data_IF_343903519963
#
_entry.id   IF_343903519963
#
_cell.length_a   1.000
_cell.length_b   1.000
_cell.length_c   1.000
_cell.angle_alpha   90.00
_cell.angle_beta   90.00
_cell.angle_gamma   90.00
#
_symmetry.space_group_name_H-M   'P 1'
#
loop_
_entity.id
_entity.type
_entity.pdbx_description
1 polymer ?
#
# COMPACT_ATOMS: atom_id res chain seq x y z
N UNK A 1 -21.91 -1.69 4.78
CA UNK A 1 -21.51 -2.01 6.08
C UNK A 1 -21.52 -3.14 6.73
N UNK A 2 -22.14 -4.43 6.92
CA UNK A 2 -22.08 -5.25 7.73
C UNK A 2 -20.84 -6.17 6.58
N UNK A 3 -20.76 -6.07 5.28
CA UNK A 3 -19.69 -6.88 4.43
C UNK A 3 -18.19 -6.31 4.91
N UNK A 4 -18.08 -4.70 5.10
CA UNK A 4 -16.78 -4.69 5.69
C UNK A 4 -16.01 -4.99 6.67
N UNK A 5 -17.12 -5.21 7.80
CA UNK A 5 -16.73 -5.77 8.84
C UNK A 5 -16.79 -7.21 9.18
N UNK A 6 -17.39 -8.17 8.24
CA UNK A 6 -17.36 -9.19 7.86
C UNK A 6 -15.96 -9.89 7.37
N UNK A 7 -15.73 -9.06 6.17
CA UNK A 7 -14.74 -9.21 5.23
C UNK A 7 -13.12 -8.93 5.61
N UNK A 8 -13.18 -7.59 6.54
CA UNK A 8 -12.02 -7.01 7.09
C UNK A 8 -10.83 -7.95 7.06
N UNK A 9 -10.59 -8.72 7.46
CA UNK A 9 -9.86 -9.81 7.49
C UNK A 9 -9.28 -10.24 5.98
N UNK A 10 -9.97 -10.64 5.19
CA UNK A 10 -9.42 -10.97 3.60
C UNK A 10 -9.26 -10.24 3.19
N UNK A 11 -9.96 -8.61 3.22
CA UNK A 11 -9.42 -7.84 2.30
C UNK A 11 -7.84 -7.52 3.04
N UNK A 12 -7.56 -7.06 4.44
CA UNK A 12 -6.09 -7.19 4.78
C UNK A 12 -5.46 -8.16 4.18
N UNK A 13 -4.96 -9.28 4.18
CA UNK A 13 -4.86 -10.39 3.74
C UNK A 13 -4.67 -10.01 2.54
N UNK A 14 -5.28 -10.43 1.47
CA UNK A 14 -5.51 -10.19 -0.49
C UNK A 14 -5.00 -8.74 -0.49
N UNK A 15 -4.60 -7.57 0.07
CA UNK A 15 -4.00 -6.02 -0.05
C UNK A 15 -2.84 -6.55 0.30
N UNK A 16 -2.48 -6.96 1.56
CA UNK A 16 -1.31 -7.02 2.11
C UNK A 16 -0.02 -8.14 1.28
N UNK A 17 -0.90 -9.12 1.35
CA UNK A 17 -0.49 -9.68 -0.08
C UNK A 17 0.40 -8.99 -1.33
N UNK A 18 -0.55 -8.51 -1.82
CA UNK A 18 -0.13 -7.70 -3.06
C UNK A 18 0.73 -6.96 -2.46
N UNK A 19 0.59 -5.86 -1.56
CA UNK A 19 1.62 -5.01 -1.07
C UNK A 19 2.89 -5.53 -1.13
N UNK A 20 3.15 -6.59 -0.47
CA UNK A 20 4.35 -7.08 -0.69
C UNK A 20 5.16 -7.70 -1.67
N UNK A 21 4.57 -7.55 -2.68
CA UNK A 21 4.87 -7.69 -3.91
C UNK A 21 6.14 -6.92 -4.41
N UNK A 22 5.80 -5.61 -3.66
CA UNK A 22 7.11 -4.57 -3.62
C UNK A 22 8.67 -5.18 -3.25
N UNK A 23 8.16 -5.98 -2.51
CA UNK A 23 9.84 -7.34 -1.98
C UNK A 23 11.05 -6.73 -3.55
N UNK A 24 10.12 -7.51 -4.48
CA UNK A 24 10.67 -7.13 -5.77
C UNK A 24 11.29 -6.15 -6.18
N UNK A 25 11.06 -5.20 -6.09
CA UNK A 25 11.47 -3.48 -6.40
C UNK A 25 12.44 -3.48 -5.16
N UNK A 26 12.93 -4.18 -4.09
CA UNK A 26 13.93 -3.68 -3.24
C UNK A 26 14.71 -4.91 -3.40
N UNK A 27 14.56 -5.60 -4.02
CA UNK A 27 15.79 -6.90 -4.50
C UNK A 27 16.08 -6.59 -5.80
N UNK A 28 15.32 -6.23 -6.85
CA UNK A 28 15.55 -6.02 -7.90
C UNK A 28 14.86 -4.52 -8.64
N UNK A 29 15.59 -2.93 -8.11
CA UNK A 29 14.53 -1.79 -8.58
C UNK A 29 14.09 -1.60 -9.92
N UNK A 30 15.38 -1.65 -10.81
CA UNK A 30 14.88 -1.61 -12.31
C UNK A 30 13.74 -2.11 -13.05
N UNK A 31 13.87 -3.08 -12.55
CA UNK A 31 12.53 -4.15 -12.74
C UNK A 31 11.10 -3.63 -11.97
N UNK A 32 11.32 -3.41 -10.91
CA UNK A 32 10.30 -2.91 -9.91
C UNK A 32 9.39 -1.31 -10.48
N UNK A 33 10.24 -0.59 -10.97
CA UNK A 33 9.85 0.62 -11.31
C UNK A 33 9.14 0.10 -12.66
N UNK A 34 9.96 -0.71 -13.37
CA UNK A 34 9.49 -0.37 -14.60
C UNK A 34 7.90 -1.27 -14.54
N UNK A 35 7.89 -1.78 -14.05
CA UNK A 35 6.58 -2.43 -13.28
C UNK A 35 5.32 -1.56 -13.29
N UNK A 36 5.81 -0.67 -12.32
CA UNK A 36 4.88 0.54 -11.53
C UNK A 36 4.72 1.70 -12.33
N UNK A 37 5.85 1.75 -12.43
CA UNK A 37 6.04 3.29 -13.47
C UNK A 37 6.10 3.17 -15.24
N UNK A 38 6.87 2.27 -15.60
CA UNK A 38 7.24 2.04 -16.91
C UNK A 38 8.45 2.36 -17.66
N UNK A 39 9.17 2.92 -16.48
CA UNK A 39 10.35 3.80 -16.34
C UNK A 39 11.43 3.44 -15.04
N UNK A 40 12.81 3.60 -15.22
CA UNK A 40 13.59 3.14 -14.30
C UNK A 40 14.44 4.18 -14.38
N UNK A 41 15.20 4.17 -12.94
CA UNK A 41 16.17 5.32 -12.37
C UNK A 41 17.79 4.41 -12.17
N UNK A 42 18.47 5.23 -12.99
CA UNK A 42 19.97 4.89 -12.74
C UNK A 42 21.13 5.40 -12.04
N UNK A 43 21.73 4.60 -11.98
CA UNK A 43 22.97 5.07 -10.72
C UNK A 43 22.74 4.46 -9.48
N UNK A 44 23.67 4.00 -8.57
CA UNK A 44 23.28 3.59 -7.05
C UNK A 44 23.27 4.19 -6.25
N UNK A 45 23.03 5.10 -6.17
CA UNK A 45 22.37 6.13 -5.19
C UNK A 45 20.94 6.22 -5.53
N UNK A 46 20.27 6.13 -6.69
CA UNK A 46 18.61 5.94 -7.53
C UNK A 46 18.46 4.50 -6.80
N UNK A 47 19.12 3.31 -6.96
CA UNK A 47 18.99 1.81 -6.44
C UNK A 47 19.19 2.07 -5.08
N UNK A 48 19.94 2.42 -4.47
CA UNK A 48 19.53 2.05 -2.89
C UNK A 48 18.22 3.51 -2.09
N UNK A 49 18.13 4.03 -2.73
CA UNK A 49 16.81 5.05 -2.56
C UNK A 49 15.56 4.23 -2.79
N UNK A 50 15.54 3.03 -4.28
CA UNK A 50 14.37 2.78 -4.41
C UNK A 50 14.18 1.43 -3.36
N UNK A 51 15.24 0.57 -3.31
CA UNK A 51 15.24 -0.15 -2.49
C UNK A 51 14.54 -0.31 -1.41
N UNK A 52 15.04 1.22 -0.55
CA UNK A 52 14.96 1.58 0.81
C UNK A 52 13.27 1.98 0.81
N UNK A 53 12.74 2.46 0.08
CA UNK A 53 11.40 2.56 -0.54
C UNK A 53 10.54 1.60 -0.51
N UNK A 54 10.82 0.60 -1.30
CA UNK A 54 10.66 -0.84 -1.32
C UNK A 54 10.11 -1.71 -0.27
N UNK A 55 11.03 -1.40 -0.01
CA UNK A 55 11.31 -2.82 1.81
C UNK A 55 10.30 -1.87 2.46
N UNK A 56 10.51 -0.67 3.08
CA UNK A 56 9.46 -0.05 3.50
C UNK A 56 7.99 -0.33 3.02
N UNK A 57 7.34 -0.15 1.98
CA UNK A 57 6.30 -0.58 1.28
C UNK A 57 5.63 -2.22 1.82
N UNK A 58 6.94 -2.76 1.73
CA UNK A 58 7.12 -4.53 2.41
C UNK A 58 6.41 -4.65 3.07
N UNK A 59 7.11 -3.54 4.11
CA UNK A 59 6.17 -3.93 5.81
C UNK A 59 5.54 -3.62 5.84
N UNK A 60 4.49 -2.49 5.80
CA UNK A 60 3.20 -2.57 5.50
C UNK A 60 2.29 -3.26 4.93
N UNK A 61 2.76 -4.35 3.96
CA UNK A 61 1.80 -5.35 3.65
C UNK A 61 2.02 -6.31 4.79
N UNK A 62 3.41 -6.51 5.12
CA UNK A 62 3.47 -7.29 6.30
C UNK A 62 2.82 -7.08 7.82
N UNK A 63 2.72 -5.79 7.86
CA UNK A 63 1.65 -5.34 8.87
C UNK A 63 0.42 -5.59 8.26
N UNK A 64 -0.60 -5.44 7.13
CA UNK A 64 -1.45 -5.75 6.70
C UNK A 64 -1.71 -7.41 7.26
N UNK A 65 -1.05 -8.32 6.99
CA UNK A 65 -1.15 -9.54 7.10
C UNK A 65 -1.14 -9.80 8.38
N UNK A 66 -0.30 -9.64 9.18
CA UNK A 66 -0.20 -9.37 10.60
C UNK A 66 -1.51 -8.58 11.66
N UNK A 67 -1.87 -7.52 11.38
CA UNK A 67 -3.25 -6.96 11.56
C UNK A 67 -4.30 -7.96 10.89
N UNK A 68 -4.41 -8.55 10.01
CA UNK A 68 -5.46 -9.56 9.66
C UNK A 68 -5.98 -10.89 11.07
N UNK A 69 -4.53 -11.47 11.13
CA UNK A 69 -5.27 -12.05 12.30
C UNK A 69 -4.78 -11.83 13.85
N UNK A 70 -4.21 -10.44 13.64
CA UNK A 70 -4.33 -9.40 15.28
C UNK A 70 -5.36 -8.43 15.70
N UNK A 71 -6.45 -8.58 16.34
CA UNK A 71 -7.56 -8.06 16.40
C UNK A 71 -7.11 -6.29 16.99
N UNK A 72 -6.26 -6.84 18.49
CA UNK A 72 -6.29 -5.74 19.32
C UNK A 72 -5.36 -4.52 18.09
N UNK A 73 -4.10 -4.82 17.57
CA UNK A 73 -3.56 -4.20 16.98
C UNK A 73 -4.01 -3.94 15.34
N UNK A 74 -5.15 -4.14 14.87
CA UNK A 74 -5.49 -4.24 13.93
C UNK A 74 -5.97 -2.95 13.30
N UNK A 75 -6.11 -1.53 14.11
CA UNK A 75 -6.80 -0.33 14.02
C UNK A 75 -5.39 0.48 13.40
N UNK A 76 -3.86 0.21 14.69
CA UNK A 76 -2.88 0.76 14.35
C UNK A 76 -2.11 0.13 12.86
N UNK A 77 -2.79 -0.55 12.60
CA UNK A 77 -2.18 -1.19 11.14
C UNK A 77 -2.55 -0.52 10.12
N UNK A 78 -4.19 -0.51 10.14
CA UNK A 78 -5.27 0.43 9.25
C UNK A 78 -4.97 1.40 9.01
N UNK A 79 -4.45 2.11 10.32
CA UNK A 79 -4.20 3.74 9.87
C UNK A 79 -2.67 3.84 9.44
N UNK A 80 -1.52 3.07 9.83
CA UNK A 80 -0.62 3.36 9.38
C UNK A 80 -0.53 2.83 7.23
N UNK A 81 -1.55 1.64 7.03
CA UNK A 81 -1.27 1.43 5.90
C UNK A 81 -1.77 2.51 4.82
N UNK A 82 -3.07 3.05 5.56
CA UNK A 82 -4.14 3.98 5.04
C UNK A 82 -2.70 5.51 4.86
N UNK A 83 -2.72 5.64 5.93
CA UNK A 83 -1.51 7.13 5.59
C UNK A 83 -0.42 6.37 4.78
N UNK A 84 0.12 5.12 4.58
CA UNK A 84 0.88 5.54 3.54
C UNK A 84 0.62 5.29 2.30
N UNK A 85 -0.59 4.34 1.96
CA UNK A 85 -0.81 4.31 0.75
C UNK A 85 -2.07 6.02 0.32
N UNK A 86 -2.08 6.59 1.10
CA UNK A 86 -2.38 8.07 1.11
C UNK A 86 -1.20 9.31 -0.02
N UNK A 87 -0.39 8.97 1.01
CA UNK A 87 1.07 9.68 1.02
C UNK A 87 1.47 9.18 -0.96
N UNK A 88 1.23 8.22 -1.13
CA UNK A 88 1.65 7.17 -2.22
C UNK A 88 0.82 7.93 -3.77
N UNK A 89 -0.41 7.94 -3.37
CA UNK A 89 -1.61 8.18 -4.22
C UNK A 89 -1.25 10.19 -4.19
N UNK A 90 -1.55 10.51 -3.46
CA UNK A 90 -0.79 11.93 -3.67
C UNK A 90 0.07 12.62 -4.49
N UNK A 91 1.19 11.99 -3.79
CA UNK A 91 2.65 12.10 -4.61
C UNK A 91 2.45 11.82 -6.20
N UNK A 92 1.93 10.55 -6.08
CA UNK A 92 1.61 10.37 -7.90
C UNK A 92 0.57 11.15 -8.43
N UNK A 93 -0.33 11.93 -7.99
CA UNK A 93 -1.48 12.65 -8.63
C UNK A 93 -0.50 13.81 -8.73
N UNK A 94 0.14 14.47 -7.81
CA UNK A 94 0.54 15.84 -7.71
C UNK A 94 1.75 15.81 -8.53
N UNK A 95 2.33 14.81 -8.71
CA UNK A 95 4.12 14.72 -9.31
C UNK A 95 3.94 13.82 -10.43
N UNK A 96 3.60 13.07 -10.66
CA UNK A 96 3.58 11.95 -10.83
C UNK A 96 2.95 11.66 -12.35
N UNK A 97 2.30 12.59 -13.21
CA UNK A 97 1.01 12.90 -14.39
C UNK A 97 1.78 12.32 -15.62
N UNK A 98 3.08 11.96 -15.65
CA UNK A 98 3.81 11.25 -16.63
C UNK A 98 3.73 9.98 -16.43
N UNK A 99 3.35 9.33 -14.94
CA UNK A 99 3.64 8.01 -15.06
C UNK A 99 2.29 7.59 -14.72
N UNK A 100 1.41 8.27 -14.81
CA UNK A 100 -0.29 7.87 -14.41
C UNK A 100 -0.65 6.82 -14.99
N UNK A 101 -0.26 6.41 -16.62
CA UNK A 101 -0.93 5.61 -17.43
C UNK A 101 -0.73 4.19 -17.00
N UNK A 102 0.96 4.05 -16.26
CA UNK A 102 1.21 2.57 -15.93
C UNK A 102 0.79 2.70 -14.65
N UNK A 103 0.85 3.21 -13.85
CA UNK A 103 0.92 3.48 -12.06
C UNK A 103 -0.68 3.38 -11.69
N UNK A 104 -1.56 4.16 -12.77
CA UNK A 104 -2.91 3.90 -12.51
C UNK A 104 -3.95 2.66 -11.90
N UNK A 105 -3.85 1.47 -12.24
CA UNK A 105 -3.83 0.22 -11.31
C UNK A 105 -3.59 -0.22 -10.43
N UNK A 106 -2.29 0.46 -9.55
CA UNK A 106 -1.91 0.32 -8.28
C UNK A 106 -2.21 1.85 -6.98
N UNK A 107 -2.72 2.98 -8.06
CA UNK A 107 -3.47 4.23 -7.74
C UNK A 107 -4.88 4.04 -7.01
N UNK A 108 -5.19 3.42 -8.13
CA UNK A 108 -7.31 3.33 -8.16
C UNK A 108 -7.11 2.15 -6.95
N UNK A 109 -6.28 0.81 -6.85
CA UNK A 109 -6.15 0.05 -6.18
C UNK A 109 -6.41 0.26 -5.10
N UNK A 110 -5.19 1.73 -4.38
CA UNK A 110 -4.73 1.90 -3.16
C UNK A 110 -5.61 3.16 -2.80
N UNK A 111 -6.40 4.16 -3.48
CA UNK A 111 -7.31 4.48 -3.18
C UNK A 111 -8.76 3.76 -2.69
N UNK A 112 -9.31 2.50 -3.21
CA UNK A 112 -10.21 1.63 -2.79
C UNK A 112 -9.71 1.06 -1.23
N UNK A 113 -8.78 0.48 -1.00
CA UNK A 113 -8.22 0.21 -0.28
C UNK A 113 -7.96 1.44 1.09
N UNK A 114 -7.41 2.46 0.88
CA UNK A 114 -7.46 3.97 1.57
C UNK A 114 -9.03 4.39 2.23
N UNK A 115 -9.90 4.08 1.22
CA UNK A 115 -11.61 4.40 1.78
C UNK A 115 -12.12 3.13 2.24
N UNK A 116 -11.84 1.90 2.25
CA UNK A 116 -12.37 0.75 2.84
C UNK A 116 -12.12 0.99 4.36
N UNK A 117 -10.59 0.97 4.01
CA UNK A 117 -9.94 1.02 5.73
C UNK A 117 -10.39 2.28 6.85
N UNK A 118 -10.18 3.71 6.30
CA UNK A 118 -10.78 4.86 6.17
C UNK A 118 -12.04 4.71 7.28
N UNK A 119 -12.80 3.99 6.13
CA UNK A 119 -14.39 3.70 6.66
C UNK A 119 -14.78 2.35 7.83
N UNK A 120 -14.12 1.73 7.47
CA UNK A 120 -13.99 0.78 8.78
C UNK A 120 -13.41 1.47 9.88
N UNK A 121 -12.09 1.97 10.09
CA UNK A 121 -11.96 3.21 11.17
C UNK A 121 -12.71 3.96 12.24
N UNK A 122 -13.63 4.28 11.35
CA UNK A 122 -14.31 5.37 11.69
C UNK A 122 -15.63 4.95 12.17
N UNK A 123 -16.60 3.65 11.77
CA UNK A 123 -17.79 2.94 11.84
C UNK A 123 -17.04 2.36 13.23
N UNK A 124 -15.66 1.97 13.11
CA UNK A 124 -15.78 1.00 14.51
C UNK A 124 -15.84 1.54 15.96
N UNK A 125 -14.86 3.23 15.67
CA UNK A 125 -15.36 4.37 16.82
C UNK A 125 -16.46 4.57 17.10
N UNK A 126 -17.57 4.67 15.79
CA UNK A 126 -19.06 5.08 16.26
C UNK A 126 -19.90 4.06 16.77
N UNK A 127 -19.24 2.66 17.01
CA UNK A 127 -19.79 1.82 18.25
C UNK A 127 -19.17 1.22 19.49
N UNK A 128 -18.24 1.56 19.83
CA UNK A 128 -17.84 2.13 21.13
C UNK A 128 -18.52 3.20 22.17
#
# INVERSE_FOLDING_TARGET
MKFIFSNIKWIMLGSGIITCSMLLSALHPSLGLMLTFGDTLNGDLANIIVRNWAALITIVGGMLIYGAYNEPNRNLVLVVASLSKSIFVLLNLIYGSSFLMKSGIALVFDSILVIIFVSYLFLQKSKK
#
